data_IF_488821049434
#
_entry.id   IF_488821049434
#
_cell.length_a   1.000
_cell.length_b   1.000
_cell.length_c   1.000
_cell.angle_alpha   90.00
_cell.angle_beta   90.00
_cell.angle_gamma   90.00
#
_symmetry.space_group_name_H-M   'P 1'
#
loop_
_entity.id
_entity.type
_entity.pdbx_description
1 polymer ?
#
# COMPACT_ATOMS: atom_id res chain seq x y z
N UNK A 1 10.51 1.92 6.66
CA UNK A 1 10.53 1.75 7.80
C UNK A 1 9.11 2.41 8.13
N UNK A 2 8.53 1.92 9.16
CA UNK A 2 7.36 2.84 10.12
C UNK A 2 7.32 4.60 10.01
N UNK A 3 6.85 5.40 9.16
CA UNK A 3 6.82 6.75 9.08
C UNK A 3 7.81 7.42 8.02
N UNK A 4 8.42 6.98 7.01
CA UNK A 4 9.24 7.17 5.62
C UNK A 4 7.57 7.73 4.61
N UNK A 5 7.90 9.30 4.08
CA UNK A 5 7.18 9.82 3.27
C UNK A 5 7.86 9.98 2.15
N UNK A 6 6.81 9.27 0.91
CA UNK A 6 7.28 9.54 -0.14
C UNK A 6 6.57 10.06 -0.90
N UNK A 7 6.95 11.57 -1.67
CA UNK A 7 5.97 12.23 -2.37
C UNK A 7 6.42 11.72 -4.21
N UNK A 8 5.22 12.22 -4.95
CA UNK A 8 5.64 12.12 -6.51
C UNK A 8 5.28 11.00 -6.84
N UNK A 9 4.57 10.71 -8.26
CA UNK A 9 4.26 9.84 -8.66
C UNK A 9 4.84 8.45 -9.15
N UNK A 10 6.22 8.90 -9.89
CA UNK A 10 7.21 8.20 -9.92
C UNK A 10 7.74 7.61 -8.89
N UNK A 11 8.04 8.49 -7.90
CA UNK A 11 8.80 7.87 -6.35
C UNK A 11 7.68 6.31 -5.93
N UNK A 12 6.47 7.02 -5.90
CA UNK A 12 5.59 5.62 -5.76
C UNK A 12 5.66 4.64 -6.36
N UNK A 13 5.58 4.88 -7.50
CA UNK A 13 5.71 3.51 -8.50
C UNK A 13 7.33 2.59 -8.51
N UNK A 14 8.22 3.61 -8.20
CA UNK A 14 9.69 2.99 -8.25
C UNK A 14 9.52 2.11 -6.66
N UNK A 15 9.43 2.61 -5.62
CA UNK A 15 9.26 1.74 -4.16
C UNK A 15 8.18 0.64 -4.91
N UNK A 16 7.10 1.05 -5.16
CA UNK A 16 5.70 -0.22 -5.72
C UNK A 16 6.90 -1.50 -6.53
N UNK A 17 7.44 -1.44 -7.22
CA UNK A 17 8.52 -2.05 -8.14
C UNK A 17 8.97 -3.04 -7.03
N UNK A 18 9.67 -2.05 -6.19
CA UNK A 18 10.76 -3.04 -5.77
C UNK A 18 9.82 -4.28 -4.60
N UNK A 19 8.89 -3.32 -4.03
CA UNK A 19 7.94 -4.12 -3.32
C UNK A 19 7.27 -5.12 -3.63
N UNK A 20 6.70 -5.38 -5.42
CA UNK A 20 6.65 -6.40 -5.56
C UNK A 20 7.50 -7.90 -5.69
N UNK A 21 8.37 -7.09 -6.13
CA UNK A 21 9.26 -8.44 -6.14
C UNK A 21 9.62 -9.55 -5.09
N UNK A 22 8.65 -8.46 -3.53
CA UNK A 22 9.26 -9.45 -2.36
C UNK A 22 7.79 -9.97 -2.11
N UNK A 23 6.53 -9.81 -3.08
CA UNK A 23 5.16 -10.25 -2.88
C UNK A 23 4.69 -11.41 -3.33
N UNK A 24 4.12 -12.47 -2.66
CA UNK A 24 4.08 -14.19 -3.23
C UNK A 24 2.55 -13.96 -3.67
N UNK A 25 1.71 -13.43 -2.68
CA UNK A 25 0.20 -13.41 -2.86
C UNK A 25 -0.42 -12.04 -2.26
N UNK A 26 -1.76 -11.06 -2.88
CA UNK A 26 -2.57 -10.38 -1.73
C UNK A 26 -3.35 -10.40 -2.24
N UNK A 27 -4.58 -9.81 -1.51
CA UNK A 27 -6.16 -9.36 -1.22
C UNK A 27 -5.94 -8.14 -0.95
N UNK A 28 -6.96 -7.46 -1.63
CA UNK A 28 -7.67 -6.42 -0.84
C UNK A 28 -9.28 -6.56 -0.70
N UNK A 29 -9.84 -5.83 0.39
CA UNK A 29 -11.47 -6.32 0.50
C UNK A 29 -12.08 -5.03 -0.18
N UNK A 30 -13.39 -5.02 -0.14
CA UNK A 30 -14.08 -4.06 -1.21
C UNK A 30 -13.48 -3.09 0.30
N UNK A 31 -13.92 -1.55 -0.60
CA UNK A 31 -13.37 -0.06 -0.12
C UNK A 31 -14.76 0.12 0.82
N UNK A 32 -14.56 0.92 2.07
CA UNK A 32 -15.10 2.02 2.92
C UNK A 32 -15.15 3.40 1.99
N UNK A 33 -16.09 3.82 1.83
CA UNK A 33 -15.70 5.21 1.33
C UNK A 33 -16.32 6.11 2.29
N UNK A 34 -15.75 7.55 2.81
CA UNK A 34 -16.14 8.07 3.63
C UNK A 34 -15.62 9.71 3.36
N UNK A 35 -16.49 10.30 2.45
CA UNK A 35 -16.31 12.01 1.72
C UNK A 35 -15.11 11.76 0.90
N UNK A 36 -14.45 12.60 0.96
CA UNK A 36 -13.30 12.45 0.25
C UNK A 36 -12.43 11.23 0.46
N UNK A 37 -12.33 10.15 1.51
CA UNK A 37 -11.39 9.25 1.66
C UNK A 37 -12.04 7.82 1.07
N UNK A 38 -10.99 7.32 0.87
CA UNK A 38 -11.47 5.79 0.94
C UNK A 38 -10.26 4.73 1.49
N UNK A 39 -11.10 3.89 2.43
CA UNK A 39 -9.76 2.59 2.61
C UNK A 39 -9.79 1.24 2.73
N UNK A 40 -9.46 0.51 2.27
CA UNK A 40 -9.57 -0.73 2.28
C UNK A 40 -8.61 -1.89 3.34
N UNK A 41 -8.92 -2.72 3.71
CA UNK A 41 -7.93 -3.35 4.48
C UNK A 41 -7.30 -4.59 2.83
N UNK A 42 -6.01 -4.91 3.58
CA UNK A 42 -4.72 -4.91 2.40
C UNK A 42 -4.22 -6.71 3.49
N UNK A 43 -4.32 -7.82 2.67
CA UNK A 43 -3.83 -8.85 3.19
C UNK A 43 -2.31 -9.12 2.11
N UNK A 44 -0.99 -8.86 2.69
CA UNK A 44 0.28 -9.36 1.83
C UNK A 44 0.85 -10.76 2.22
N UNK A 45 1.04 -11.52 1.42
CA UNK A 45 1.97 -12.72 1.91
C UNK A 45 3.69 -12.59 1.40
N UNK A 46 4.68 -11.80 2.06
CA UNK A 46 5.63 -11.24 1.14
C UNK A 46 6.87 -12.39 2.24
N UNK A 47 8.11 -11.70 1.30
CA UNK A 47 9.38 -12.10 2.28
C UNK A 47 10.40 -10.86 2.41
N UNK A 48 10.65 -10.68 3.31
CA UNK A 48 11.37 -9.66 3.86
C UNK A 48 12.80 -9.73 4.06
N UNK A 49 13.65 -9.22 3.36
CA UNK A 49 15.11 -9.33 2.91
C UNK A 49 16.01 -10.22 4.82
N UNK A 50 15.03 -9.42 5.62
CA UNK A 50 16.09 -9.60 7.27
C UNK A 50 14.94 -10.32 8.31
N UNK A 51 14.25 -10.93 7.61
CA UNK A 51 12.49 -11.84 8.77
C UNK A 51 11.59 -12.84 8.25
N UNK A 52 12.55 -13.27 7.48
CA UNK A 52 11.94 -14.58 6.16
C UNK A 52 10.18 -14.17 5.48
N UNK A 53 9.74 -15.15 5.71
CA UNK A 53 8.21 -15.39 4.96
C UNK A 53 7.02 -14.74 5.84
N UNK A 54 6.51 -13.33 5.87
CA UNK A 54 5.52 -13.15 6.62
C UNK A 54 4.46 -12.57 5.72
N UNK A 55 3.06 -12.96 6.87
CA UNK A 55 1.74 -12.58 6.42
C UNK A 55 1.47 -11.19 7.26
N UNK A 56 1.39 -10.50 6.43
CA UNK A 56 0.90 -8.75 7.08
C UNK A 56 -0.26 -8.28 6.69
N UNK A 57 -0.92 -7.60 7.98
CA UNK A 57 -2.23 -7.00 7.46
C UNK A 57 -2.28 -5.64 7.63
N UNK A 58 -2.76 -4.73 6.54
CA UNK A 58 -2.70 -3.65 6.83
C UNK A 58 -3.74 -2.80 6.38
N UNK A 59 -4.22 -1.36 6.64
CA UNK A 59 -5.17 -0.94 6.47
C UNK A 59 -4.92 0.59 5.44
N UNK A 60 -5.14 0.70 4.21
CA UNK A 60 -4.63 1.38 3.10
C UNK A 60 -5.59 2.86 3.44
N UNK A 61 -5.14 3.94 3.52
CA UNK A 61 -6.00 4.88 3.88
C UNK A 61 -5.91 5.94 2.52
N UNK A 62 -6.41 6.44 1.53
CA UNK A 62 -6.09 7.50 0.36
C UNK A 62 -7.31 8.50 0.59
N UNK A 63 -7.06 9.91 0.42
CA UNK A 63 -7.30 11.02 -0.07
C UNK A 63 -7.58 11.51 -1.49
N UNK A 64 -8.34 11.47 -2.35
CA UNK A 64 -9.16 12.40 -2.92
C UNK A 64 -8.21 14.02 -2.73
N UNK A 65 -8.64 14.36 -4.01
CA UNK A 65 -8.78 16.25 -4.33
C UNK A 65 -8.53 15.89 -6.00
N UNK A 66 -9.24 17.15 -6.39
CA UNK A 66 -10.10 16.94 -7.50
C UNK A 66 -9.77 15.68 -8.57
N UNK A 67 -10.22 14.70 -8.37
CA UNK A 67 -10.16 13.35 -9.15
C UNK A 67 -9.04 12.76 -9.06
N UNK A 68 -7.93 13.23 -8.28
CA UNK A 68 -6.78 12.84 -8.35
C UNK A 68 -6.50 11.81 -7.09
N UNK A 69 -6.04 10.78 -6.86
CA UNK A 69 -5.54 10.70 -5.41
C UNK A 69 -3.92 11.01 -4.85
N UNK A 70 -4.35 12.06 -3.74
CA UNK A 70 -3.08 12.36 -3.15
C UNK A 70 -2.79 11.22 -1.84
N UNK A 71 -1.63 10.83 -1.47
CA UNK A 71 -0.89 10.57 -0.78
C UNK A 71 -0.61 10.87 0.43
#
# INVERSE_FOLDING_TARGET
>A
MPGEIITGMQNVWNKGKEWLGSVHSSSVSEPLIAGDFFTSKMNFDCTFKEGGRQKIKEVGVYKFKDGKNYQ
#
